data_IF_646978875053
#
_entry.id   IF_646978875053
#
_cell.length_a   1.000
_cell.length_b   1.000
_cell.length_c   1.000
_cell.angle_alpha   90.00
_cell.angle_beta   90.00
_cell.angle_gamma   90.00
#
_symmetry.space_group_name_H-M   'P 1'
#
loop_
_entity.id
_entity.type
_entity.pdbx_description
1 polymer ?
#
# COMPACT_ATOMS: atom_id res chain seq x y z
N UNK A 1 9.60 9.29 19.71
CA UNK A 1 8.81 7.85 19.55
C UNK A 1 8.83 6.88 18.49
N UNK A 2 9.48 5.34 18.65
CA UNK A 2 9.24 4.94 17.84
C UNK A 2 8.00 4.69 17.20
N UNK A 3 8.29 4.65 15.88
CA UNK A 3 6.72 4.30 14.98
C UNK A 3 5.81 3.53 15.35
N UNK A 4 6.41 2.18 15.53
CA UNK A 4 5.28 1.30 16.30
C UNK A 4 4.79 2.32 17.47
N UNK A 5 5.19 2.17 18.89
CA UNK A 5 4.55 3.08 19.81
C UNK A 5 3.50 3.84 19.52
N UNK A 6 3.51 4.75 18.67
CA UNK A 6 2.14 5.26 17.82
C UNK A 6 1.24 4.61 17.67
N UNK A 7 1.34 3.17 16.98
CA UNK A 7 0.50 2.71 16.45
C UNK A 7 -0.27 1.67 18.23
N UNK A 8 0.74 1.08 18.93
CA UNK A 8 0.31 1.12 20.72
C UNK A 8 -0.45 2.24 20.98
N UNK A 9 -0.47 3.33 20.98
CA UNK A 9 -0.43 4.14 21.51
C UNK A 9 -2.08 4.64 21.42
N UNK A 10 -2.33 4.65 19.78
CA UNK A 10 -3.14 4.45 19.17
C UNK A 10 -4.34 3.77 19.38
N UNK A 11 -4.24 2.51 20.21
CA UNK A 11 -5.01 1.07 20.64
C UNK A 11 -5.47 0.44 19.42
N UNK A 12 -4.51 0.31 17.99
CA UNK A 12 -4.32 -0.74 17.78
C UNK A 12 -4.14 -2.08 18.16
N UNK A 13 -4.59 -3.02 17.44
CA UNK A 13 -4.19 -4.49 18.01
C UNK A 13 -3.19 -5.16 17.81
N UNK A 14 -2.70 -6.26 18.02
CA UNK A 14 -0.96 -7.10 17.82
C UNK A 14 -1.29 -7.51 16.78
N UNK A 15 -2.51 -7.61 15.65
CA UNK A 15 -3.17 -8.29 14.07
C UNK A 15 -2.34 -7.01 13.73
N UNK A 16 -3.08 -5.71 13.86
CA UNK A 16 -2.78 -4.64 12.85
C UNK A 16 -1.28 -4.15 12.75
N UNK A 17 -0.80 -4.10 14.02
CA UNK A 17 0.56 -4.01 14.54
C UNK A 17 1.67 -4.92 13.09
N UNK A 18 1.30 -6.27 13.66
CA UNK A 18 2.17 -7.07 12.99
C UNK A 18 1.64 -6.65 11.33
N UNK A 19 0.53 -6.27 10.74
CA UNK A 19 0.07 -6.30 9.22
C UNK A 19 0.89 -4.92 9.02
N UNK A 20 0.76 -3.99 9.73
CA UNK A 20 1.40 -2.50 9.45
C UNK A 20 2.90 -2.77 9.07
N UNK A 21 3.69 -3.90 10.04
CA UNK A 21 5.02 -3.72 10.10
C UNK A 21 5.54 -4.59 8.73
N UNK A 22 4.40 -5.77 8.02
CA UNK A 22 4.80 -6.51 7.07
C UNK A 22 4.57 -5.94 5.69
N UNK A 23 3.61 -4.47 5.87
CA UNK A 23 3.26 -3.77 5.02
C UNK A 23 4.54 -2.49 4.62
N UNK A 24 5.08 -2.14 5.82
CA UNK A 24 6.40 -1.61 5.89
C UNK A 24 7.50 -1.94 5.08
N UNK A 25 7.89 -3.44 5.86
CA UNK A 25 9.15 -4.23 5.34
C UNK A 25 8.77 -4.68 3.71
N UNK A 26 7.78 -5.25 3.03
CA UNK A 26 6.96 -5.35 1.87
C UNK A 26 7.52 -4.12 1.08
N UNK A 27 6.79 -2.76 1.44
CA UNK A 27 7.14 -1.46 0.45
C UNK A 27 8.30 -1.07 0.42
N UNK A 28 9.29 -1.16 1.47
CA UNK A 28 10.47 -0.81 1.47
C UNK A 28 10.93 -1.86 0.59
N UNK A 29 10.86 -3.30 0.55
CA UNK A 29 11.84 -4.15 -0.35
C UNK A 29 11.23 -3.85 -1.60
N UNK A 30 10.27 -3.30 -2.08
CA UNK A 30 10.02 -2.81 -3.64
C UNK A 30 10.95 -1.32 -3.93
N UNK A 31 11.00 -0.23 -2.91
CA UNK A 31 12.04 0.99 -3.15
C UNK A 31 13.44 0.31 -3.37
N UNK A 32 13.90 -0.74 -2.65
CA UNK A 32 15.55 -1.11 -2.63
C UNK A 32 15.26 -1.71 -4.13
N UNK A 33 14.76 -2.51 -4.84
CA UNK A 33 14.49 -2.76 -6.42
C UNK A 33 14.36 -1.73 -7.53
N UNK A 34 14.27 -0.49 -7.34
CA UNK A 34 13.82 0.71 -8.45
C UNK A 34 15.39 2.06 -8.58
N UNK A 35 15.15 1.80 -9.48
CA UNK A 35 15.96 2.84 -10.53
C UNK A 35 15.74 4.09 -10.54
N UNK A 36 14.38 4.96 -9.86
CA UNK A 36 14.24 6.00 -9.54
C UNK A 36 14.23 6.04 -8.23
N UNK A 37 14.36 7.99 -7.77
CA UNK A 37 14.57 8.34 -6.43
C UNK A 37 13.15 7.94 -5.66
N UNK A 38 12.85 7.21 -4.71
CA UNK A 38 11.85 7.30 -3.65
C UNK A 38 11.76 7.70 -1.94
N UNK A 39 11.73 8.66 -1.74
CA UNK A 39 11.77 8.52 -0.22
C UNK A 39 11.55 7.43 0.23
N UNK A 40 12.21 6.30 0.77
CA UNK A 40 12.63 5.52 1.54
C UNK A 40 12.08 5.73 2.69
N UNK A 41 12.46 6.22 3.04
CA UNK A 41 11.98 6.60 5.08
C UNK A 41 10.30 6.85 5.19
N UNK A 42 9.69 8.05 3.99
CA UNK A 42 8.58 8.15 3.83
C UNK A 42 7.58 7.14 3.56
N UNK A 43 8.19 5.99 2.75
CA UNK A 43 7.05 4.84 2.00
C UNK A 43 7.47 3.60 3.80
N UNK A 44 8.50 3.46 4.30
CA UNK A 44 8.81 2.82 5.48
C UNK A 44 7.70 3.91 6.87
N UNK A 45 7.50 4.84 6.62
CA UNK A 45 6.73 4.86 7.80
C UNK A 45 5.23 5.36 7.44
N UNK A 46 4.85 5.45 6.05
CA UNK A 46 3.86 5.19 5.47
C UNK A 46 2.85 3.50 5.84
N UNK A 47 3.71 3.06 5.04
CA UNK A 47 3.41 1.33 5.29
C UNK A 47 3.03 1.01 6.84
N UNK A 48 4.04 1.32 7.44
CA UNK A 48 3.96 1.11 9.31
C UNK A 48 2.03 2.40 9.54
N UNK A 49 2.01 3.26 8.71
CA UNK A 49 1.03 4.33 9.76
C UNK A 49 -0.37 3.95 9.03
N UNK A 50 -0.02 3.26 7.70
CA UNK A 50 -1.39 3.35 6.60
C UNK A 50 -2.88 2.97 7.39
N UNK A 51 -2.56 2.02 8.05
CA UNK A 51 -3.67 1.45 8.92
C UNK A 51 -4.17 1.61 10.05
N UNK A 52 -3.60 2.87 11.16
CA UNK A 52 -3.35 3.56 12.11
C UNK A 52 -4.96 3.76 12.51
N UNK A 53 -5.76 3.66 11.65
CA UNK A 53 -7.23 4.21 11.51
C UNK A 53 -8.02 2.92 12.11
N UNK A 54 -7.61 1.53 12.26
CA UNK A 54 -8.04 0.29 12.30
C UNK A 54 -7.78 0.52 13.90
N UNK A 55 -7.72 1.54 14.80
CA UNK A 55 -7.92 0.72 16.41
C UNK A 55 -9.52 2.14 16.79
N UNK A 56 -10.20 2.63 15.72
CA UNK A 56 -11.24 2.76 16.27
C UNK A 56 -12.25 2.43 15.37
N UNK A 57 -12.01 2.15 13.68
CA UNK A 57 -13.47 1.30 12.85
C UNK A 57 -12.16 0.41 12.26
N UNK A 58 -12.62 -1.02 11.85
CA UNK A 58 -12.56 -1.84 10.74
C UNK A 58 -13.26 -1.66 9.31
N UNK A 59 -14.33 -0.91 9.42
CA UNK A 59 -14.98 -0.53 8.02
C UNK A 59 -13.69 0.38 6.80
N UNK A 60 -14.39 0.66 5.80
CA UNK A 60 -13.96 1.54 4.83
C UNK A 60 -13.45 2.77 5.48
N UNK A 61 -14.30 3.24 6.57
CA UNK A 61 -13.71 4.48 6.85
C UNK A 61 -12.49 4.79 7.79
N UNK A 62 -11.45 3.60 8.19
CA UNK A 62 -10.31 3.73 8.99
C UNK A 62 -9.69 4.34 8.25
N UNK A 63 -9.54 4.69 7.00
CA UNK A 63 -8.76 6.01 6.10
C UNK A 63 -9.05 6.91 6.59
N UNK A 64 -9.99 8.14 6.93
CA UNK A 64 -10.55 8.93 7.29
C UNK A 64 -9.94 8.69 9.23
N UNK A 65 -10.44 8.28 9.35
CA UNK A 65 -10.36 7.75 10.74
C UNK A 65 -8.93 7.68 11.00
N UNK A 66 -7.92 7.32 10.43
CA UNK A 66 -5.92 7.66 10.07
C UNK A 66 -6.20 8.88 9.75
N UNK A 67 -6.37 9.03 9.23
CA UNK A 67 -6.09 11.01 8.86
C UNK A 67 -6.51 11.75 10.00
N UNK A 68 -7.48 11.53 10.57
CA UNK A 68 -7.61 12.32 12.18
C UNK A 68 -6.77 12.05 12.75
N UNK A 69 -6.03 10.74 13.08
CA UNK A 69 -5.45 10.44 14.33
C UNK A 69 -4.23 11.27 13.92
N UNK A 70 -3.63 10.92 12.37
CA UNK A 70 -2.27 11.45 12.29
C UNK A 70 -2.26 12.30 12.25
N UNK A 71 -3.19 13.83 11.64
CA UNK A 71 -3.11 14.75 12.27
C UNK A 71 -3.25 15.34 14.03
N UNK A 72 -3.66 14.71 14.54
CA UNK A 72 -3.94 15.41 15.81
C UNK A 72 -2.70 15.12 16.79
N UNK A 73 -1.54 14.06 15.85
CA UNK A 73 -0.26 13.07 16.45
C UNK A 73 0.73 14.01 15.85
N UNK A 74 0.59 15.30 14.64
CA UNK A 74 1.22 16.34 14.08
C UNK A 74 2.26 15.47 13.03
N UNK A 75 1.79 14.74 12.13
CA UNK A 75 2.29 13.60 10.99
C UNK A 75 2.40 14.73 9.59
N UNK A 76 3.39 14.78 9.01
CA UNK A 76 3.33 15.67 8.07
C UNK A 76 2.13 15.22 7.05
N UNK A 77 1.76 16.51 6.09
CA UNK A 77 0.95 16.23 5.01
C UNK A 77 1.45 14.85 4.35
N UNK A 78 2.46 14.71 3.52
CA UNK A 78 3.26 13.41 2.90
C UNK A 78 2.34 12.17 3.57
N UNK A 79 2.64 11.94 4.87
CA UNK A 79 1.69 10.66 5.54
C UNK A 79 0.35 10.80 5.76
N UNK A 80 -0.33 11.87 5.77
CA UNK A 80 -1.81 11.56 6.05
C UNK A 80 -2.06 11.40 4.47
N UNK A 81 -1.66 11.99 3.39
CA UNK A 81 -2.40 11.31 2.30
C UNK A 81 -2.17 9.60 2.00
N UNK A 82 -0.99 9.24 1.95
CA UNK A 82 -0.51 7.70 2.36
C UNK A 82 -1.49 7.56 2.99
N UNK A 83 -2.26 7.46 4.16
CA UNK A 83 -3.23 6.91 5.29
C UNK A 83 -4.15 7.49 3.87
N UNK A 84 -4.62 8.13 3.71
CA UNK A 84 -5.46 8.37 3.26
C UNK A 84 -6.07 8.18 1.88
N UNK A 85 -5.06 7.63 1.06
CA UNK A 85 -5.03 6.49 -0.26
C UNK A 85 -4.94 5.31 -0.09
N UNK A 86 -4.69 4.73 0.86
CA UNK A 86 -4.00 3.42 0.77
C UNK A 86 -5.00 2.13 0.37
N UNK A 87 -6.58 2.36 0.54
CA UNK A 87 -7.22 1.39 0.24
C UNK A 87 -7.31 1.14 -1.76
N UNK A 88 -7.19 -0.31 -1.17
CA UNK A 88 -7.26 -1.18 -2.95
C UNK A 88 -5.68 -0.33 -3.96
N UNK A 89 -6.43 -0.22 -5.19
CA UNK A 89 -5.31 0.60 -5.90
C UNK A 89 -6.08 2.03 -5.99
N UNK A 90 -6.90 2.71 -5.06
CA UNK A 90 -7.26 3.65 -5.10
C UNK A 90 -8.85 3.46 -5.23
N UNK A 91 -9.34 4.37 -4.67
CA UNK A 91 -11.27 4.67 -4.97
C UNK A 91 -11.38 6.12 -5.28
N UNK A 92 -12.07 6.06 -6.82
CA UNK A 92 -12.80 7.28 -7.43
C UNK A 92 -13.84 8.09 -6.64
N UNK A 93 -14.10 9.17 -6.92
CA UNK A 93 -14.70 9.87 -6.05
C UNK A 93 -16.61 9.53 -6.07
N UNK A 94 -16.94 9.12 -7.24
CA UNK A 94 -17.68 8.17 -7.22
C UNK A 94 -18.19 7.01 -6.54
N UNK A 95 -16.93 6.48 -6.88
CA UNK A 95 -16.79 4.87 -5.84
C UNK A 95 -17.43 5.00 -4.53
N UNK A 96 -16.61 6.50 -4.04
CA UNK A 96 -16.46 7.11 -2.49
C UNK A 96 -17.61 7.40 -2.19
N UNK A 97 -18.27 8.12 -2.96
CA UNK A 97 -19.74 8.09 -2.85
C UNK A 97 -20.68 7.17 -2.83
N UNK A 98 -20.71 5.97 -3.30
CA UNK A 98 -21.13 4.77 -3.23
C UNK A 98 -21.18 4.04 -1.89
N UNK A 99 -19.79 4.35 -1.71
CA UNK A 99 -19.17 3.88 -0.37
C UNK A 99 -19.49 4.40 0.93
N UNK A 100 -20.24 5.53 1.04
CA UNK A 100 -20.44 6.61 2.14
C UNK A 100 -19.24 7.30 2.19
N UNK A 101 -18.35 7.45 1.58
CA UNK A 101 -16.68 7.81 2.16
C UNK A 101 -17.71 9.39 1.56
N UNK A 102 -16.84 10.34 1.72
CA UNK A 102 -16.58 12.24 1.31
C UNK A 102 -16.37 12.08 0.17
N UNK A 103 -17.12 12.50 -0.91
CA UNK A 103 -17.19 12.83 -2.50
C UNK A 103 -15.88 13.27 -3.21
N UNK A 104 -14.89 12.89 -3.07
CA UNK A 104 -13.32 13.07 -3.79
C UNK A 104 -13.10 11.67 -3.92
N UNK A 105 -12.07 11.90 -5.17
CA UNK A 105 -10.88 10.90 -5.53
C UNK A 105 -9.76 10.87 -4.31
N UNK A 106 -9.73 9.71 -3.81
CA UNK A 106 -8.84 8.54 -2.81
C UNK A 106 -7.18 7.98 -3.93
N UNK A 107 -7.30 7.87 -5.05
CA UNK A 107 -6.18 7.74 -5.67
C UNK A 107 -5.13 7.96 -5.59
N UNK A 108 -4.02 6.68 -4.97
CA UNK A 108 -2.69 7.47 -4.58
C UNK A 108 -1.82 8.02 -6.30
N UNK A 109 -0.99 9.39 -5.86
CA UNK A 109 -0.60 9.92 -6.68
C UNK A 109 0.86 9.77 -6.98
N UNK A 110 1.88 10.13 -5.77
CA UNK A 110 3.20 9.91 -5.66
C UNK A 110 3.51 8.52 -5.90
N UNK A 111 4.62 8.11 -5.95
CA UNK A 111 5.56 6.84 -6.15
C UNK A 111 5.42 6.40 -5.28
N UNK A 112 5.48 6.85 -3.41
CA UNK A 112 5.18 6.56 -2.29
C UNK A 112 4.13 6.39 -1.79
N UNK A 113 2.62 7.04 -2.33
CA UNK A 113 1.42 6.43 -2.25
C UNK A 113 1.44 4.95 -2.75
N UNK A 114 1.95 5.00 -4.35
CA UNK A 114 1.23 4.17 -4.79
C UNK A 114 2.15 3.04 -4.70
N UNK A 115 3.79 2.83 -3.97
CA UNK A 115 4.32 1.64 -3.34
C UNK A 115 3.72 1.36 -2.28
N UNK A 116 2.92 2.09 -1.33
CA UNK A 116 2.63 1.59 0.28
C UNK A 116 0.97 0.75 -0.27
N UNK A 117 0.32 1.58 -1.02
CA UNK A 117 -1.12 0.74 -1.09
C UNK A 117 -0.98 -0.39 -1.99
N UNK A 118 0.20 -0.84 -2.79
CA UNK A 118 0.45 -1.85 -3.84
C UNK A 118 1.14 -2.61 -2.94
N UNK A 119 2.09 -2.29 -1.96
CA UNK A 119 2.20 -3.45 -0.27
C UNK A 119 1.49 -4.09 0.03
N UNK A 120 0.43 -3.36 0.14
CA UNK A 120 -0.93 -3.61 1.27
C UNK A 120 -1.40 -4.93 0.39
N UNK A 121 -1.81 -3.93 -0.37
CA UNK A 121 -2.56 -5.08 -1.72
C UNK A 121 -2.27 -7.00 -2.19
N UNK A 122 -0.77 -6.53 -1.70
CA UNK A 122 0.05 -7.77 -1.84
C UNK A 122 0.14 -8.51 -0.71
N UNK A 123 -0.62 -8.25 0.49
CA UNK A 123 -0.51 -9.08 1.76
C UNK A 123 -1.65 -9.12 2.15
N UNK A 124 -2.02 -10.34 3.07
CA UNK A 124 -3.03 -10.91 3.49
C UNK A 124 -2.74 -11.35 5.09
N UNK A 125 -2.86 -10.21 5.80
CA UNK A 125 -2.39 -9.83 7.10
C UNK A 125 -0.93 -9.60 7.08
N UNK A 126 -0.20 -11.08 7.28
CA UNK A 126 1.10 -10.78 7.49
C UNK A 126 1.79 -11.82 6.11
N UNK A 127 0.84 -12.47 5.02
CA UNK A 127 1.52 -13.61 4.38
C UNK A 127 1.55 -12.34 2.97
N UNK A 128 2.94 -12.10 2.34
CA UNK A 128 2.53 -12.05 0.99
C UNK A 128 2.59 -13.11 -0.14
N UNK A 129 2.02 -12.83 -0.69
CA UNK A 129 1.36 -13.20 -2.20
C UNK A 129 1.81 -12.19 -3.28
N UNK A 130 1.69 -13.78 -4.36
CA UNK A 130 2.05 -13.03 -5.73
C UNK A 130 0.71 -12.49 -6.40
N UNK A 131 1.25 -11.13 -7.17
CA UNK A 131 0.50 -10.47 -7.95
C UNK A 131 -0.94 -10.69 -7.91
N UNK A 132 -0.56 -11.73 -9.25
CA UNK A 132 -1.54 -12.91 -9.49
C UNK A 132 -2.64 -13.47 -8.80
N UNK A 133 -2.41 -14.22 -7.53
CA UNK A 133 -3.37 -14.39 -6.24
C UNK A 133 -3.99 -12.97 -6.01
N UNK A 134 -3.01 -12.16 -5.30
CA UNK A 134 -3.69 -11.02 -5.73
C UNK A 134 -4.70 -10.52 -6.15
N UNK A 135 -4.22 -9.91 -7.30
CA UNK A 135 -5.89 -10.10 -8.16
C UNK A 135 -6.71 -10.72 -8.16
N UNK A 136 -6.93 -11.92 -8.34
CA UNK A 136 -7.70 -13.08 -7.96
C UNK A 136 -8.67 -12.75 -6.96
N UNK A 137 -8.31 -12.49 -5.81
CA UNK A 137 -8.97 -11.87 -4.67
C UNK A 137 -9.39 -10.41 -4.76
N UNK A 138 -8.65 -9.51 -5.41
CA UNK A 138 -9.50 -8.81 -6.10
C UNK A 138 -10.65 -8.63 -6.78
N UNK A 139 -10.68 -9.67 -7.85
CA UNK A 139 -11.89 -9.71 -8.60
C UNK A 139 -12.92 -10.59 -7.29
N UNK A 140 -12.73 -11.40 -6.91
CA UNK A 140 -13.45 -12.49 -5.91
C UNK A 140 -14.38 -11.06 -4.92
N UNK A 141 -14.25 -10.46 -4.73
CA UNK A 141 -14.18 -9.31 -3.44
C UNK A 141 -15.22 -7.79 -4.31
N UNK A 142 -14.99 -7.50 -5.65
CA UNK A 142 -15.03 -6.27 -5.96
C UNK A 142 -15.72 -7.19 -7.47
N UNK A 143 -15.83 -8.08 -7.70
CA UNK A 143 -16.63 -8.27 -9.31
C UNK A 143 -15.62 -8.23 -10.15
N UNK A 144 -15.59 -9.03 -11.45
CA UNK A 144 -14.53 -8.86 -12.32
C UNK A 144 -14.53 -7.66 -13.10
N UNK A 145 -15.47 -6.80 -12.95
CA UNK A 145 -15.78 -6.03 -13.85
C UNK A 145 -15.70 -4.69 -13.44
N UNK A 146 -15.07 -5.14 -11.99
CA UNK A 146 -14.94 -3.52 -11.04
C UNK A 146 -13.51 -2.59 -11.66
N UNK A 147 -13.98 -1.27 -11.44
CA UNK A 147 -12.38 -0.16 -11.89
C UNK A 147 -11.72 -0.60 -11.14
N UNK A 148 -11.50 -0.43 -9.56
CA UNK A 148 -10.76 -1.35 -9.12
C UNK A 148 -9.92 -2.35 -9.30
N UNK A 149 -10.00 -3.47 -10.17
CA UNK A 149 -9.31 -4.48 -11.23
C UNK A 149 -8.67 -3.82 -11.88
N UNK A 150 -8.72 -2.90 -12.82
CA UNK A 150 -7.95 -2.15 -13.77
C UNK A 150 -7.33 -1.19 -13.31
N UNK A 151 -7.28 -0.48 -12.47
CA UNK A 151 -6.16 0.64 -11.17
C UNK A 151 -5.67 -0.10 -10.97
N UNK A 152 -5.61 -1.65 -10.27
CA UNK A 152 -4.61 -2.43 -9.53
C UNK A 152 -3.59 -3.07 -10.62
N UNK A 153 -3.99 -3.62 -11.92
CA UNK A 153 -3.03 -3.80 -13.08
C UNK A 153 -2.20 -2.95 -13.60
N UNK A 154 -3.04 -1.27 -13.77
CA UNK A 154 -1.94 -0.20 -14.29
C UNK A 154 -1.08 0.23 -12.88
N UNK A 155 -1.56 0.05 -11.89
CA UNK A 155 -0.59 0.40 -10.72
C UNK A 155 0.56 -1.03 -10.71
N UNK A 156 -0.24 -2.17 -10.99
CA UNK A 156 1.46 -3.40 -10.92
C UNK A 156 2.18 -3.09 -12.26
N UNK A 157 1.85 -2.83 -13.41
CA UNK A 157 2.50 -2.61 -14.37
C UNK A 157 2.89 -1.14 -14.43
N UNK A 158 2.98 0.18 -13.83
CA UNK A 158 3.84 1.05 -13.51
C UNK A 158 4.64 0.68 -12.22
N UNK A 159 4.98 -0.02 -11.18
CA UNK A 159 5.68 0.09 -10.26
C UNK A 159 6.27 -1.22 -11.24
N UNK A 160 6.44 -2.50 -12.15
CA UNK A 160 7.21 -2.90 -12.58
C UNK A 160 8.00 -2.22 -13.50
N UNK A 161 7.57 -1.57 -14.05
CA UNK A 161 8.10 -0.29 -14.91
C UNK A 161 9.50 0.31 -13.97
N UNK A 162 9.30 0.68 -12.83
CA UNK A 162 10.44 1.08 -12.27
C UNK A 162 11.55 0.52 -11.54
N UNK A 163 11.28 -0.84 -11.94
CA UNK A 163 12.15 -1.80 -11.16
C UNK A 163 13.52 -2.06 -12.12
N UNK A 164 14.77 -1.74 -11.33
CA UNK A 164 15.82 -2.33 -12.00
C UNK A 164 15.89 -3.69 -12.71
N UNK A 165 16.26 -3.87 -14.15
CA UNK A 165 15.99 -4.62 -14.66
C UNK A 165 17.50 -5.53 -14.25
N UNK A 166 17.42 -7.02 -13.88
CA UNK A 166 18.17 -7.40 -13.83
C UNK A 166 19.22 -8.11 -14.91
N UNK A 167 20.21 -7.82 -14.69
CA UNK A 167 21.09 -7.70 -15.50
C UNK A 167 20.44 -9.65 -15.86
N UNK A 168 20.43 -9.87 -17.38
CA UNK A 168 19.79 -11.56 -17.42
C UNK A 168 21.06 -12.49 -16.98
N UNK A 169 21.13 -13.28 -16.45
CA UNK A 169 22.19 -14.29 -15.59
C UNK A 169 22.25 -14.91 -17.14
N UNK A 170 23.30 -14.59 -18.04
CA UNK A 170 24.15 -15.02 -19.22
C UNK A 170 23.94 -16.20 -19.29
N UNK A 171 23.53 -17.75 -19.08
CA UNK A 171 23.18 -18.54 -19.10
C UNK A 171 24.52 -19.41 -20.08
N UNK A 172 25.55 -19.04 -19.96
CA UNK A 172 26.59 -19.29 -20.61
C UNK A 172 27.05 -20.70 -20.19
N UNK A 173 25.97 -21.43 -21.42
CA UNK A 173 26.91 -22.45 -22.09
C UNK A 173 27.56 -22.59 -22.72
N UNK A 174 28.77 -22.68 -22.30
CA UNK A 174 30.35 -22.41 -22.94
C UNK A 174 29.76 -24.10 -23.42
N UNK A 175 29.39 -24.43 -24.78
CA UNK A 175 29.99 -25.92 -25.00
C UNK A 175 31.71 -26.58 -25.36
N UNK A 176 32.25 -27.24 -24.97
CA UNK A 176 33.09 -27.67 -24.80
C UNK A 176 33.33 -28.75 -25.94
N UNK A 177 34.29 -28.38 -27.19
CA UNK A 177 34.80 -29.02 -28.16
C UNK A 177 35.59 -29.86 -27.55
#
# INVERSE_FOLDING_TARGET
MRDVEVLVHAGCTPEVIAHCRAVSQAAVAIVDRMTQSVDRELVRQGGLLHDIGRSRTHGIEHAIAGVEIARRLGFSDRIIVIIERHIGAGITASEAERLGLPKKDYLPLTAEEKIVSYADNLLSGTREMPFSEALERFRKILGPDHEGIELFIKQHEEIQGWRKQLPNADCGIRNAE
#
